data_IF_207611874348
#
_entry.id   IF_207611874348
#
_cell.length_a   1.000
_cell.length_b   1.000
_cell.length_c   1.000
_cell.angle_alpha   90.00
_cell.angle_beta   90.00
_cell.angle_gamma   90.00
#
_symmetry.space_group_name_H-M   'P 1'
#
loop_
_entity.id
_entity.type
_entity.pdbx_description
1 polymer ?
#
# COMPACT_ATOMS: atom_id res chain seq x y z
N UNK A 1 26.88 39.55 -0.90
CA UNK A 1 25.51 39.45 -2.16
C UNK A 1 26.37 37.72 -2.02
N UNK A 2 25.71 36.66 -1.61
CA UNK A 2 26.06 35.48 -1.24
C UNK A 2 25.19 34.62 -1.18
N UNK A 3 24.16 35.11 -0.10
CA UNK A 3 23.15 34.23 -0.10
C UNK A 3 22.25 33.58 -0.77
N UNK A 4 21.77 33.69 -1.93
CA UNK A 4 20.66 33.93 -3.08
C UNK A 4 20.75 32.28 -3.83
N UNK A 5 22.00 31.86 -3.74
CA UNK A 5 22.29 30.50 -4.94
C UNK A 5 21.53 28.91 -3.90
N UNK A 6 22.34 29.08 -2.85
CA UNK A 6 21.87 27.76 -2.18
C UNK A 6 20.65 27.38 -2.06
N UNK A 7 19.61 29.09 -1.89
CA UNK A 7 18.05 29.17 -1.23
C UNK A 7 17.50 28.53 -2.60
N UNK A 8 17.88 28.81 -3.46
CA UNK A 8 17.28 28.59 -4.83
C UNK A 8 17.37 27.25 -5.25
N UNK A 9 18.58 26.75 -5.32
CA UNK A 9 18.72 24.87 -5.37
C UNK A 9 17.41 24.70 -4.48
N UNK A 10 18.16 24.55 -3.41
CA UNK A 10 17.31 23.99 -2.08
C UNK A 10 15.69 23.66 -2.79
N UNK A 11 15.27 25.31 -2.80
CA UNK A 11 13.60 25.01 -3.86
C UNK A 11 13.34 24.65 -4.24
N UNK A 12 14.15 24.17 -5.56
CA UNK A 12 14.12 23.82 -7.18
C UNK A 12 13.98 22.60 -6.94
N UNK A 13 15.07 21.91 -6.06
CA UNK A 13 14.96 20.48 -5.65
C UNK A 13 13.48 20.26 -4.42
N UNK A 14 12.94 20.85 -3.54
CA UNK A 14 12.27 20.77 -2.89
C UNK A 14 10.64 20.52 -3.79
N UNK A 15 10.68 21.38 -4.83
CA UNK A 15 9.70 20.99 -6.11
C UNK A 15 9.82 20.16 -6.71
N UNK A 16 10.72 19.51 -7.42
CA UNK A 16 11.15 18.76 -7.94
C UNK A 16 10.50 17.13 -6.97
N UNK A 17 10.68 17.00 -5.72
CA UNK A 17 10.75 16.28 -5.00
C UNK A 17 8.60 15.95 -4.43
N UNK A 18 8.63 17.25 -4.61
CA UNK A 18 6.94 16.71 -4.30
C UNK A 18 6.40 16.68 -5.32
N UNK A 19 6.79 17.15 -6.86
CA UNK A 19 6.14 16.95 -7.84
C UNK A 19 6.23 15.88 -7.97
N UNK A 20 7.17 15.24 -8.40
CA UNK A 20 7.46 13.50 -8.42
C UNK A 20 6.77 12.65 -7.28
N UNK A 21 6.87 13.10 -6.27
CA UNK A 21 6.17 11.98 -5.15
C UNK A 21 4.65 12.51 -5.84
N UNK A 22 4.26 13.37 -5.92
CA UNK A 22 2.81 13.49 -6.59
C UNK A 22 2.68 12.77 -7.81
N UNK A 23 3.45 12.76 -8.93
CA UNK A 23 3.52 11.84 -10.04
C UNK A 23 2.84 10.25 -9.39
N UNK A 24 4.32 9.78 -8.88
CA UNK A 24 4.30 8.66 -8.16
C UNK A 24 3.35 8.11 -7.78
N UNK A 25 2.55 8.99 -7.09
CA UNK A 25 1.10 8.75 -5.94
C UNK A 25 -0.18 8.16 -6.93
N UNK A 26 -0.02 9.35 -8.02
CA UNK A 26 -1.16 9.74 -8.64
C UNK A 26 -0.83 8.28 -9.59
N UNK A 27 0.00 8.08 -10.46
CA UNK A 27 0.33 6.68 -11.07
C UNK A 27 0.43 5.41 -10.61
N UNK A 28 1.02 5.18 -9.61
CA UNK A 28 0.91 3.78 -8.94
C UNK A 28 -0.16 3.84 -7.84
N UNK A 29 -1.34 4.85 -7.80
CA UNK A 29 -2.53 4.83 -6.87
C UNK A 29 -3.68 4.61 -8.02
N UNK A 30 -3.37 5.49 -9.09
CA UNK A 30 -4.50 5.15 -9.87
C UNK A 30 -3.91 3.75 -10.95
N UNK A 31 -3.38 3.51 -11.45
CA UNK A 31 -2.67 2.24 -11.89
C UNK A 31 -3.48 0.59 -10.74
N UNK A 32 -3.25 1.00 -9.67
CA UNK A 32 -3.99 -0.11 -8.45
C UNK A 32 -5.06 0.12 -8.57
N UNK A 33 -6.02 1.30 -8.78
CA UNK A 33 -7.10 1.55 -8.60
C UNK A 33 -8.00 1.10 -10.02
N UNK A 34 -7.85 1.81 -10.62
CA UNK A 34 -8.72 1.53 -12.60
C UNK A 34 -8.46 0.83 -12.89
N UNK A 35 -7.33 -0.45 -12.75
CA UNK A 35 -7.35 -1.75 -12.97
C UNK A 35 -8.01 -2.89 -12.74
N UNK A 36 -8.81 -2.47 -11.69
CA UNK A 36 -9.44 -3.80 -10.82
C UNK A 36 -10.60 -4.52 -11.28
N UNK A 37 -11.14 -3.35 -12.66
CA UNK A 37 -12.41 -4.20 -13.57
C UNK A 37 -11.95 -4.69 -14.35
N UNK A 38 -10.63 -4.91 -14.52
CA UNK A 38 -10.03 -6.18 -15.54
C UNK A 38 -9.47 -7.13 -14.65
N UNK A 39 -10.08 -7.70 -13.51
CA UNK A 39 -9.22 -8.79 -13.18
C UNK A 39 -9.52 -9.94 -14.11
N UNK A 40 -8.33 -10.63 -13.48
CA UNK A 40 -8.41 -11.99 -15.07
C UNK A 40 -8.76 -13.19 -13.46
N UNK A 41 -10.20 -14.05 -13.93
CA UNK A 41 -9.95 -15.56 -13.32
C UNK A 41 -9.25 -16.40 -13.23
N UNK A 42 -8.58 -16.97 -11.86
CA UNK A 42 -7.47 -17.75 -11.70
C UNK A 42 -7.62 -19.02 -12.12
N UNK A 43 -8.68 -19.36 -12.48
CA UNK A 43 -8.83 -20.65 -13.93
C UNK A 43 -8.73 -20.47 -15.08
N UNK A 44 -8.12 -19.12 -15.29
CA UNK A 44 -7.66 -18.66 -17.01
C UNK A 44 -6.37 -18.72 -16.48
N UNK A 45 -5.47 -18.87 -16.06
CA UNK A 45 -4.13 -18.44 -15.85
C UNK A 45 -3.39 -20.08 -14.77
N UNK A 46 -2.19 -20.14 -15.62
CA UNK A 46 -1.58 -21.48 -15.64
C UNK A 46 -0.68 -21.29 -14.07
N UNK A 47 -0.65 -19.96 -14.20
CA UNK A 47 1.11 -19.43 -13.36
C UNK A 47 0.78 -18.42 -12.28
N UNK A 48 0.36 -18.08 -11.48
CA UNK A 48 0.30 -16.60 -10.79
C UNK A 48 1.27 -15.46 -11.69
N UNK A 49 2.81 -15.76 -11.89
CA UNK A 49 3.37 -15.06 -12.72
C UNK A 49 2.91 -14.02 -13.80
N UNK A 50 2.30 -14.78 -14.64
CA UNK A 50 1.59 -14.49 -15.49
C UNK A 50 0.17 -13.53 -15.22
N UNK A 51 0.10 -13.01 -14.70
CA UNK A 51 -0.88 -12.43 -13.86
C UNK A 51 0.16 -11.20 -13.48
N UNK A 52 1.35 -11.05 -12.76
CA UNK A 52 2.13 -10.17 -12.32
C UNK A 52 1.77 -8.46 -12.46
N UNK A 53 1.50 -7.83 -11.54
CA UNK A 53 1.14 -6.21 -11.34
C UNK A 53 -0.12 -6.45 -12.28
N UNK A 54 -1.29 -7.22 -12.12
CA UNK A 54 -2.80 -7.43 -12.65
C UNK A 54 -3.33 -7.97 -11.32
N UNK A 55 -4.92 -7.36 -11.40
CA UNK A 55 -5.93 -8.21 -10.53
C UNK A 55 -6.16 -9.30 -10.87
N UNK A 56 -6.37 -10.61 -9.81
CA UNK A 56 -6.65 -11.59 -9.59
C UNK A 56 -8.27 -12.00 -9.11
N UNK A 57 -8.64 -12.47 -9.63
CA UNK A 57 -10.04 -13.08 -8.71
C UNK A 57 -10.31 -14.73 -8.52
N UNK A 58 -10.89 -14.94 -7.92
CA UNK A 58 -11.37 -16.90 -7.81
C UNK A 58 -12.27 -17.11 -6.36
N UNK A 59 -12.84 -18.33 -6.37
CA UNK A 59 -13.26 -18.86 -5.32
C UNK A 59 -12.45 -19.59 -4.43
N UNK A 60 -12.13 -19.25 -3.02
CA UNK A 60 -11.63 -20.00 -1.95
C UNK A 60 -12.29 -21.21 -1.56
N UNK A 61 -11.73 -22.26 -1.65
CA UNK A 61 -12.30 -23.76 -1.07
C UNK A 61 -11.99 -23.87 0.23
N UNK A 62 -10.59 -23.46 0.07
CA UNK A 62 -10.43 -23.75 1.85
C UNK A 62 -9.17 -22.29 2.30
N UNK A 63 -8.61 -22.35 3.83
CA UNK A 63 -7.38 -21.33 3.82
C UNK A 63 -6.58 -21.84 4.73
N UNK A 64 -5.91 -22.00 4.69
CA UNK A 64 -4.92 -21.97 5.98
C UNK A 64 -4.89 -20.66 7.08
N UNK A 65 -4.60 -21.51 8.67
CA UNK A 65 -4.26 -20.62 9.50
C UNK A 65 -3.13 -19.65 9.36
N UNK A 66 -2.97 -18.09 9.89
CA UNK A 66 -2.22 -17.46 9.36
C UNK A 66 -0.68 -18.08 9.65
N UNK A 67 0.40 -18.25 8.44
CA UNK A 67 1.84 -19.00 8.91
C UNK A 67 2.49 -18.21 8.85
N UNK A 68 2.55 -17.03 8.53
CA UNK A 68 3.42 -16.00 8.33
C UNK A 68 3.39 -14.32 8.66
N UNK A 69 3.87 -13.89 9.57
CA UNK A 69 3.23 -12.01 9.80
C UNK A 69 4.65 -11.01 9.60
N UNK A 70 4.28 -10.41 8.91
CA UNK A 70 5.75 -9.38 8.79
C UNK A 70 5.13 -8.08 9.92
N UNK A 71 6.29 -7.29 10.48
CA UNK A 71 6.19 -6.47 11.35
C UNK A 71 6.74 -5.40 10.70
N UNK A 72 6.33 -4.17 10.20
CA UNK A 72 7.09 -2.80 9.63
C UNK A 72 6.72 -1.78 10.80
N UNK A 73 8.22 -1.88 10.88
CA UNK A 73 9.02 -0.92 11.66
C UNK A 73 9.49 0.37 11.28
N UNK A 74 8.90 1.91 11.09
CA UNK A 74 9.49 2.84 10.64
C UNK A 74 10.52 3.33 11.88
N UNK A 75 11.95 2.98 11.75
CA UNK A 75 12.82 3.26 12.71
C UNK A 75 12.27 3.02 14.31
N UNK A 76 11.79 2.22 14.47
CA UNK A 76 11.37 1.51 15.55
C UNK A 76 10.90 2.45 16.70
N UNK A 77 10.53 4.27 15.99
CA UNK A 77 9.45 4.51 16.59
C UNK A 77 7.86 4.20 16.33
N UNK A 78 7.47 4.28 15.33
CA UNK A 78 6.40 3.90 14.32
C UNK A 78 5.72 2.58 14.12
N UNK A 79 5.32 2.06 14.83
CA UNK A 79 4.83 1.05 14.47
C UNK A 79 3.59 1.24 13.42
N UNK A 80 3.87 0.64 12.19
CA UNK A 80 3.22 0.92 10.90
C UNK A 80 2.23 0.24 10.35
N UNK A 81 2.38 -1.39 11.04
CA UNK A 81 1.48 -2.05 10.87
C UNK A 81 2.10 -3.75 10.34
N UNK A 82 1.03 -4.96 9.92
CA UNK A 82 1.33 -5.82 10.57
C UNK A 82 0.73 -6.66 8.91
N UNK A 83 1.63 -7.61 8.42
CA UNK A 83 1.42 -8.27 6.81
C UNK A 83 1.38 -9.63 7.25
N UNK A 84 -0.33 -10.27 7.24
CA UNK A 84 -0.65 -11.58 7.72
C UNK A 84 -0.65 -12.13 6.28
N UNK A 85 0.05 -13.30 6.50
CA UNK A 85 0.13 -14.49 5.26
C UNK A 85 -0.62 -15.36 5.04
N UNK A 86 -1.27 -16.09 4.22
CA UNK A 86 -1.86 -17.24 4.72
C UNK A 86 -1.74 -17.90 3.25
N UNK A 87 -2.22 -19.57 3.04
CA UNK A 87 -2.23 -20.27 2.05
C UNK A 87 -3.63 -20.75 1.82
N UNK A 88 -3.80 -20.14 0.50
CA UNK A 88 -5.25 -20.57 -0.01
C UNK A 88 -5.74 -21.76 -1.00
N UNK A 89 -6.37 -22.84 -0.84
CA UNK A 89 -6.87 -23.52 -1.81
C UNK A 89 -7.85 -22.79 -2.46
N UNK A 90 -7.99 -22.71 -3.62
CA UNK A 90 -8.59 -22.13 -4.88
C UNK A 90 -9.40 -22.91 -5.66
N UNK A 91 -10.27 -23.19 -6.11
CA UNK A 91 -11.51 -23.65 -6.62
C UNK A 91 -10.96 -24.30 -8.17
N UNK A 92 -9.75 -23.88 -8.60
CA UNK A 92 -8.80 -24.05 -9.45
C UNK A 92 -7.71 -25.34 -9.81
N UNK A 93 -8.09 -25.99 -8.17
CA UNK A 93 -7.18 -26.57 -7.57
C UNK A 93 -5.73 -26.18 -7.26
N UNK A 94 -5.31 -24.65 -7.48
CA UNK A 94 -4.16 -24.38 -7.36
C UNK A 94 -4.36 -23.79 -5.69
N UNK A 95 -2.54 -24.01 -5.26
CA UNK A 95 -2.27 -23.59 -3.57
C UNK A 95 -1.73 -21.76 -3.96
N UNK A 96 -1.95 -20.79 -3.77
CA UNK A 96 -1.50 -19.77 -3.74
C UNK A 96 -1.45 -18.61 -2.16
N UNK A 97 -0.52 -18.28 -1.94
CA UNK A 97 0.21 -17.67 -0.87
C UNK A 97 -1.06 -15.76 -1.29
N UNK A 98 -1.44 -15.68 -0.47
CA UNK A 98 -2.31 -14.42 -0.38
C UNK A 98 -1.89 -13.44 1.08
N UNK A 99 -2.03 -12.24 1.06
CA UNK A 99 -1.86 -11.30 1.90
C UNK A 99 -2.94 -10.66 2.11
N UNK A 100 -3.72 -10.79 3.31
CA UNK A 100 -4.58 -10.35 3.75
C UNK A 100 -4.92 -9.72 5.48
N UNK A 101 -5.95 -9.17 6.20
CA UNK A 101 -6.69 -8.95 7.11
C UNK A 101 -6.43 -9.75 7.78
N UNK A 102 -5.75 -9.97 9.45
CA UNK A 102 -6.12 -11.13 10.53
C UNK A 102 -7.90 -10.86 10.39
N UNK A 103 -8.43 -9.86 9.85
CA UNK A 103 -10.25 -9.84 10.39
C UNK A 103 -10.82 -10.98 9.03
N UNK A 104 -10.07 -10.53 8.20
CA UNK A 104 -11.08 -11.27 6.94
C UNK A 104 -10.90 -12.75 7.28
N UNK A 105 -9.58 -13.82 7.67
CA UNK A 105 -9.77 -14.51 7.83
C UNK A 105 -10.97 -15.13 9.07
N UNK A 106 -11.13 -14.63 10.02
CA UNK A 106 -11.75 -14.52 11.54
C UNK A 106 -13.06 -14.37 10.92
N UNK A 107 -13.40 -14.00 9.74
CA UNK A 107 -14.87 -13.40 9.34
C UNK A 107 -15.23 -14.90 8.53
N UNK A 108 -14.22 -15.36 7.53
CA UNK A 108 -14.46 -16.34 6.32
C UNK A 108 -14.66 -17.48 7.04
N UNK A 109 -13.35 -17.96 7.59
CA UNK A 109 -12.95 -19.45 8.05
C UNK A 109 -13.29 -19.86 9.15
N UNK A 110 -13.13 -21.08 9.28
CA UNK A 110 -12.98 -22.08 10.50
C UNK A 110 -11.66 -22.03 10.50
N UNK A 111 -11.04 -21.86 12.48
CA UNK A 111 -9.80 -22.38 12.86
C UNK A 111 -9.00 -23.49 12.28
N UNK A 112 -10.36 -24.17 12.72
CA UNK A 112 -10.17 -25.58 13.10
C UNK A 112 -9.94 -26.91 12.15
N UNK A 113 -10.77 -25.70 11.27
CA UNK A 113 -11.38 -26.88 9.50
C UNK A 113 -10.87 -26.08 8.34
N UNK A 114 -10.27 -24.94 8.33
CA UNK A 114 -9.80 -24.21 7.60
C UNK A 114 -10.65 -24.22 6.38
N UNK A 115 -11.85 -24.45 6.69
CA UNK A 115 -13.06 -24.44 5.78
C UNK A 115 -13.40 -23.11 5.77
N UNK A 116 -14.43 -22.69 4.51
CA UNK A 116 -15.72 -21.49 4.82
C UNK A 116 -16.29 -21.85 6.08
N UNK A 117 -16.72 -20.82 6.67
CA UNK A 117 -17.74 -20.96 7.86
C UNK A 117 -19.29 -21.17 7.08
N UNK A 118 -20.13 -21.95 7.34
CA UNK A 118 -21.04 -22.70 6.80
C UNK A 118 -22.08 -22.03 6.20
N UNK A 119 -22.41 -21.69 4.57
CA UNK A 119 -23.58 -21.13 4.06
C UNK A 119 -22.11 -19.79 3.29
N UNK A 120 -21.12 -19.81 3.43
CA UNK A 120 -19.95 -19.11 2.94
C UNK A 120 -19.50 -19.36 1.19
N UNK A 121 -19.67 -18.37 0.44
CA UNK A 121 -18.46 -18.71 -1.09
C UNK A 121 -17.85 -17.31 -0.42
N UNK A 122 -16.51 -17.53 -0.37
CA UNK A 122 -15.43 -16.77 -0.26
C UNK A 122 -14.90 -16.45 -1.53
N UNK A 123 -15.41 -15.18 -2.47
CA UNK A 123 -14.39 -15.45 -3.41
C UNK A 123 -13.06 -13.67 -2.93
N UNK A 124 -12.04 -14.02 -3.64
CA UNK A 124 -10.83 -13.81 -3.62
C UNK A 124 -10.59 -12.80 -4.57
N UNK A 125 -10.17 -11.11 -4.25
CA UNK A 125 -10.24 -10.30 -5.22
C UNK A 125 -8.56 -9.76 -5.13
N UNK A 126 -7.39 -9.94 -5.75
CA UNK A 126 -6.46 -9.13 -5.16
C UNK A 126 -5.39 -8.87 -6.34
N UNK A 127 -4.25 -8.30 -6.06
CA UNK A 127 -3.10 -7.20 -7.07
C UNK A 127 -1.96 -8.54 -6.83
N UNK A 128 -1.68 -8.49 -7.87
CA UNK A 128 -0.47 -9.90 -7.79
C UNK A 128 1.35 -9.18 -7.96
N UNK A 129 1.55 -9.15 -6.86
CA UNK A 129 2.84 -9.06 -6.23
C UNK A 129 4.05 -9.88 -6.41
N UNK A 130 4.84 -8.98 -5.99
CA UNK A 130 6.48 -10.27 -6.29
C UNK A 130 6.63 -10.24 -4.85
N UNK A 131 6.85 -11.12 -3.75
CA UNK A 131 7.74 -11.53 -2.55
C UNK A 131 8.58 -10.87 -2.44
N UNK A 132 8.91 -10.14 -1.42
CA UNK A 132 9.89 -9.09 -1.40
C UNK A 132 11.38 -10.11 -1.38
N UNK A 133 12.59 -9.90 -1.52
CA UNK A 133 13.73 -10.77 -1.52
C UNK A 133 13.81 -11.05 -0.30
N UNK A 134 13.89 -10.35 0.85
CA UNK A 134 14.12 -10.45 1.97
C UNK A 134 13.56 -11.28 2.90
N UNK A 135 12.05 -11.67 2.27
CA UNK A 135 11.22 -13.02 2.81
C UNK A 135 11.29 -13.90 1.98
N UNK A 136 11.34 -13.55 1.32
CA UNK A 136 11.21 -14.84 -0.01
C UNK A 136 11.33 -16.09 0.69
N UNK A 137 12.76 -16.32 1.08
CA UNK A 137 13.46 -17.71 2.14
C UNK A 137 12.43 -18.17 3.25
N UNK A 138 12.12 -17.35 3.61
CA UNK A 138 11.39 -17.40 5.08
C UNK A 138 9.67 -17.81 4.60
N UNK A 139 8.94 -17.17 4.01
CA UNK A 139 7.75 -17.50 3.19
C UNK A 139 7.89 -18.93 2.94
N UNK A 140 9.20 -19.08 1.89
CA UNK A 140 9.08 -20.48 0.99
C UNK A 140 9.81 -21.48 1.87
N UNK A 141 10.22 -21.04 3.07
CA UNK A 141 10.39 -22.74 4.50
C UNK A 141 9.71 -22.92 5.18
N UNK A 142 8.27 -21.72 5.76
CA UNK A 142 6.57 -22.13 5.98
C UNK A 142 6.26 -22.65 5.29
N UNK A 143 5.97 -22.78 3.60
CA UNK A 143 5.45 -23.33 2.89
C UNK A 143 5.98 -24.62 2.21
N UNK A 144 7.36 -24.82 2.31
CA UNK A 144 7.70 -26.02 2.25
C UNK A 144 6.94 -27.16 2.73
N UNK A 145 6.73 -26.75 4.07
CA UNK A 145 5.70 -27.37 5.53
C UNK A 145 4.10 -27.73 4.46
N UNK A 146 3.68 -27.47 3.87
CA UNK A 146 2.57 -27.25 3.24
C UNK A 146 3.09 -27.75 1.64
N UNK A 147 2.06 -28.87 1.30
CA UNK A 147 1.81 -29.87 0.18
C UNK A 147 1.99 -29.07 -1.33
N UNK A 148 2.99 -27.70 -1.63
CA UNK A 148 2.91 -26.68 -2.28
C UNK A 148 4.13 -27.39 -3.25
N UNK A 149 4.16 -27.98 -4.48
CA UNK A 149 4.55 -28.78 -5.43
C UNK A 149 5.69 -26.72 -6.21
N UNK A 150 5.86 -25.68 -6.04
CA UNK A 150 6.27 -24.97 -6.38
C UNK A 150 6.69 -24.03 -5.56
N UNK A 151 7.91 -23.08 -5.25
CA UNK A 151 8.16 -22.20 -4.08
C UNK A 151 7.01 -20.94 -4.97
N UNK A 152 6.34 -19.84 -3.96
CA UNK A 152 5.76 -19.15 -4.51
C UNK A 152 6.71 -18.00 -4.44
N UNK A 153 7.08 -17.23 -6.03
CA UNK A 153 7.28 -16.11 -5.90
C UNK A 153 7.00 -15.00 -5.97
N UNK A 154 5.51 -15.07 -6.24
CA UNK A 154 4.50 -13.91 -6.34
C UNK A 154 3.25 -14.75 -5.08
N UNK A 155 2.64 -13.48 -4.48
CA UNK A 155 1.30 -13.40 -3.59
C UNK A 155 0.24 -12.90 -4.19
N UNK A 156 -1.05 -12.71 -3.70
CA UNK A 156 -2.12 -12.16 -4.11
C UNK A 156 -2.01 -11.15 -3.04
N UNK A 157 -2.28 -10.09 -3.14
CA UNK A 157 -2.84 -8.40 -2.36
C UNK A 157 -3.59 -7.91 -2.33
N UNK A 158 -4.78 -8.99 -1.39
CA UNK A 158 -5.74 -8.34 -1.30
C UNK A 158 -6.16 -6.69 -0.73
N UNK A 159 -4.95 -6.21 -0.02
CA UNK A 159 -5.16 -5.15 0.54
C UNK A 159 -4.65 -3.93 -0.56
N UNK A 160 -4.08 -4.26 -1.44
CA UNK A 160 -3.58 -3.33 -2.86
C UNK A 160 -4.32 -2.22 -3.08
N UNK A 161 -5.87 -2.48 -3.01
CA UNK A 161 -6.89 -1.37 -3.63
C UNK A 161 -6.68 -0.28 -2.55
N UNK A 162 -6.88 -0.59 -0.97
CA UNK A 162 -6.68 0.20 0.29
C UNK A 162 -5.17 0.79 0.22
N UNK A 163 -4.16 0.19 -0.20
CA UNK A 163 -2.86 1.39 -0.81
C UNK A 163 -3.14 2.41 -1.70
N UNK A 164 -3.42 1.85 -2.33
CA UNK A 164 -3.87 2.38 -4.19
C UNK A 164 -4.56 3.56 -3.97
N UNK A 165 -5.63 3.62 -3.02
CA UNK A 165 -6.30 4.54 -2.60
C UNK A 165 -6.05 5.45 -1.72
N UNK A 166 -5.39 5.22 -0.61
CA UNK A 166 -3.89 6.10 0.15
C UNK A 166 -3.23 7.05 -0.79
N UNK A 167 -2.66 6.11 -1.40
CA UNK A 167 -1.60 6.50 -2.50
C UNK A 167 -2.29 8.06 -3.34
N UNK A 168 -3.46 7.88 -3.98
CA UNK A 168 -4.49 8.99 -4.36
C UNK A 168 -4.25 10.02 -3.22
N UNK A 169 -4.98 9.54 -2.28
CA UNK A 169 -5.57 10.79 -0.96
C UNK A 169 -4.36 11.02 -0.80
N UNK A 170 -2.76 10.65 -0.52
CA UNK A 170 -1.65 11.38 0.02
C UNK A 170 -1.11 12.65 -1.54
N UNK A 171 -1.17 11.52 -2.96
CA UNK A 171 -0.89 12.63 -3.98
C UNK A 171 -1.64 13.71 -4.31
N UNK A 172 -2.72 13.58 -3.39
CA UNK A 172 -3.80 14.89 -4.05
C UNK A 172 -3.48 15.74 -2.78
N UNK A 173 -3.62 15.85 -1.62
CA UNK A 173 -3.49 16.61 -0.52
C UNK A 173 -2.45 17.57 -0.81
N UNK A 174 -1.28 17.39 -1.08
CA UNK A 174 -0.26 18.86 -0.96
C UNK A 174 -0.81 19.91 -2.28
N UNK A 175 -1.41 19.42 -3.32
CA UNK A 175 -1.93 20.10 -4.05
C UNK A 175 -3.01 21.27 -3.69
N UNK A 176 -3.91 20.86 -2.90
CA UNK A 176 -5.05 21.27 -1.72
C UNK A 176 -4.12 22.37 -1.10
N UNK A 177 -3.37 21.58 -0.19
CA UNK A 177 -2.37 22.43 0.51
C UNK A 177 -1.64 23.75 0.07
N UNK A 178 -1.57 23.68 -1.79
CA UNK A 178 -0.84 24.26 -2.36
C UNK A 178 -2.02 25.84 -2.66
N UNK A 179 -3.24 24.76 -3.16
CA UNK A 179 -4.28 25.82 -3.01
C UNK A 179 -4.81 27.00 -2.20
N UNK A 180 -5.02 26.09 -1.23
CA UNK A 180 -5.12 26.68 -0.03
C UNK A 180 -4.06 28.12 0.72
N UNK A 181 -2.77 27.96 0.40
CA UNK A 181 -1.68 28.82 0.34
C UNK A 181 -1.84 29.87 -0.34
N UNK A 182 -2.35 29.35 -1.50
CA UNK A 182 -2.15 31.02 -2.38
C UNK A 182 -3.84 31.54 -2.09
N UNK A 183 -4.41 30.67 -2.02
CA UNK A 183 -5.70 31.74 -1.67
C UNK A 183 -5.87 32.52 0.32
N UNK A 184 -4.98 32.17 0.72
CA UNK A 184 -4.83 32.86 2.00
C UNK A 184 -4.10 33.94 1.76
N UNK A 185 -3.15 33.69 0.71
CA UNK A 185 -2.01 34.90 0.46
C UNK A 185 -2.59 35.93 -0.22
N UNK A 186 -3.66 35.75 -1.46
CA UNK A 186 -4.15 36.44 -2.18
C UNK A 186 -5.29 37.28 -1.02
N UNK A 187 -6.15 36.52 -0.08
CA UNK A 187 -6.78 37.26 1.00
C UNK A 187 -5.89 38.01 2.09
N UNK A 188 -5.01 38.08 1.98
CA UNK A 188 -3.55 39.07 3.56
C UNK A 188 -3.68 38.25 4.19
N UNK A 189 -4.79 36.86 4.57
CA UNK A 189 -4.73 36.28 5.44
C UNK A 189 -3.72 35.35 6.11
N UNK A 190 -2.56 34.96 5.39
CA UNK A 190 -1.54 34.72 5.39
C UNK A 190 -0.38 36.18 6.45
N UNK A 191 -0.51 37.00 5.72
CA UNK A 191 0.29 37.79 6.13
C UNK A 191 -0.20 38.53 7.66
N UNK A 192 -1.48 38.54 7.80
CA UNK A 192 -2.22 38.69 8.80
C UNK A 192 -1.63 37.87 9.86
N UNK A 193 -1.36 36.60 9.38
CA UNK A 193 -1.66 35.51 10.80
C UNK A 193 0.33 35.23 11.18
N UNK A 194 1.02 35.74 10.10
CA UNK A 194 2.19 35.29 10.65
C UNK A 194 3.00 36.44 11.55
N UNK A 195 2.33 37.49 11.72
CA UNK A 195 2.37 38.50 12.60
C UNK A 195 2.16 38.07 14.15
N UNK A 196 1.41 37.01 14.03
CA UNK A 196 0.67 36.33 15.28
C UNK A 196 1.35 35.22 15.73
N UNK A 197 1.39 34.92 17.04
CA UNK A 197 1.88 33.47 17.47
C UNK A 197 1.21 32.34 16.95
N UNK A 198 -0.43 32.41 16.34
CA UNK A 198 -1.11 31.76 15.86
C UNK A 198 -0.58 30.86 14.49
N UNK A 199 -0.42 32.30 13.79
CA UNK A 199 0.33 31.63 12.49
C UNK A 199 1.40 31.57 12.33
N UNK A 200 2.58 31.50 13.29
CA UNK A 200 4.03 30.85 13.26
C UNK A 200 3.26 29.28 13.61
N UNK A 201 2.55 28.80 14.47
CA UNK A 201 2.84 27.43 14.69
C UNK A 201 1.79 26.65 13.31
N UNK A 202 1.01 27.58 12.69
CA UNK A 202 0.50 26.99 11.93
C UNK A 202 1.07 26.90 10.10
N UNK A 203 2.38 27.37 10.47
CA UNK A 203 3.62 27.32 9.50
C UNK A 203 4.25 26.23 9.74
N UNK A 204 4.36 25.96 11.01
CA UNK A 204 5.62 24.83 11.43
C UNK A 204 4.61 23.71 11.51
N UNK A 205 3.09 23.63 11.22
CA UNK A 205 2.11 22.47 11.11
C UNK A 205 2.04 22.10 9.91
N UNK A 206 2.23 23.28 9.19
CA UNK A 206 2.34 23.05 7.76
C UNK A 206 4.02 21.91 7.32
N UNK A 207 4.62 22.57 7.36
CA UNK A 207 5.93 22.23 7.36
C UNK A 207 6.05 20.83 7.65
N UNK A 208 5.95 20.57 9.77
CA UNK A 208 5.96 19.31 9.82
C UNK A 208 4.65 18.11 8.72
N UNK A 209 3.65 18.46 8.61
CA UNK A 209 2.73 17.86 7.28
C UNK A 209 3.21 17.41 6.32
N UNK A 210 4.03 18.46 5.86
CA UNK A 210 4.26 18.42 3.81
C UNK A 210 5.82 17.09 4.59
N UNK A 211 6.61 17.23 5.66
CA UNK A 211 7.62 16.56 5.80
C UNK A 211 6.93 14.64 6.36
N UNK A 212 6.17 14.84 6.99
CA UNK A 212 5.76 13.40 7.02
C UNK A 212 4.81 12.81 6.42
N UNK A 213 4.29 13.78 5.45
CA UNK A 213 3.91 13.46 4.11
C UNK A 213 3.91 12.82 3.37
N UNK A 214 5.71 13.54 3.41
CA UNK A 214 7.26 12.98 2.27
C UNK A 214 7.07 11.56 2.69
N UNK A 215 7.69 11.25 3.97
CA UNK A 215 7.95 10.31 4.79
C UNK A 215 6.67 9.03 4.55
N UNK A 216 5.66 9.63 4.53
CA UNK A 216 4.69 8.34 4.91
C UNK A 216 4.19 7.86 2.84
N UNK A 217 4.39 9.17 2.23
CA UNK A 217 4.74 8.28 0.51
C UNK A 217 5.70 7.42 0.09
N UNK A 218 7.35 7.80 0.62
CA UNK A 218 8.41 7.32 0.33
C UNK A 218 8.13 5.89 1.13
N UNK A 219 7.51 5.86 1.93
CA UNK A 219 7.18 4.12 2.83
C UNK A 219 6.08 3.61 1.89
N UNK A 220 5.26 4.02 1.85
CA UNK A 220 3.77 3.39 0.88
C UNK A 220 4.56 3.09 -0.62
N UNK A 221 5.46 3.65 -1.05
CA UNK A 221 6.25 3.79 -2.51
C UNK A 221 6.60 2.37 -2.30
N UNK A 222 7.51 2.32 -0.96
CA UNK A 222 8.38 0.64 -0.49
C UNK A 222 7.75 0.02 -0.54
N UNK A 223 6.59 0.09 -0.32
CA UNK A 223 5.56 -1.06 -0.48
C UNK A 223 4.56 -1.67 -1.55
N UNK A 224 4.99 -0.74 -2.56
CA UNK A 224 3.90 -0.57 -4.19
C UNK A 224 5.22 -1.72 -4.76
#
# INVERSE_FOLDING_TARGET
MGESKGNIIATVLGLLLLLGGIAAGLYFGGKTVFTKSKAIDLTEIDKLEEAKGQWVSGEVVACTTEFYEVKHNMNGIIPTGKEHYFATFMSDDGIYVIRASKSWYEKYFDADTFLPKSGSKVELTGYVRKIDSKFTREIQQQIAMTTAKEKPVYYIDTLAMRYGIFLLILAIFPVFLVILFFVLRKTGLLDAQMDSGAGKVFVVLMIVGILGYGALLLHTLAMV
#
